data_IF_634586245459
#
_entry.id   IF_634586245459
#
_cell.length_a   1.000
_cell.length_b   1.000
_cell.length_c   1.000
_cell.angle_alpha   90.00
_cell.angle_beta   90.00
_cell.angle_gamma   90.00
#
_symmetry.space_group_name_H-M   'P 1'
#
loop_
_entity.id
_entity.type
_entity.pdbx_description
1 polymer ?
#
# COMPACT_ATOMS: atom_id res chain seq x y z
N UNK A 1 -7.89 15.73 -29.56
CA UNK A 1 -7.59 14.59 -29.88
C UNK A 1 -7.47 14.19 -28.59
N UNK A 2 -8.37 13.03 -28.27
CA UNK A 2 -7.90 12.44 -27.27
C UNK A 2 -6.71 11.09 -27.07
N UNK A 3 -5.61 11.31 -26.23
CA UNK A 3 -5.00 10.52 -25.96
C UNK A 3 -5.40 9.25 -26.05
N UNK A 4 -4.74 8.00 -26.58
CA UNK A 4 -4.99 7.02 -26.76
C UNK A 4 -4.99 6.36 -25.39
N UNK A 5 -5.91 5.54 -24.69
CA UNK A 5 -6.01 5.26 -23.25
C UNK A 5 -5.22 4.45 -23.40
N UNK A 6 -4.25 4.90 -22.15
CA UNK A 6 -3.11 4.01 -21.46
C UNK A 6 -3.29 2.78 -21.17
N UNK A 7 -2.77 1.69 -21.18
CA UNK A 7 -3.11 0.84 -20.79
C UNK A 7 -2.13 0.56 -19.77
N UNK A 8 -3.34 -0.48 -18.37
CA UNK A 8 -2.63 -0.42 -17.32
C UNK A 8 -2.72 -2.01 -16.91
N UNK A 9 -1.22 -1.62 -16.54
CA UNK A 9 -0.50 -3.16 -16.36
C UNK A 9 -0.82 -3.05 -14.83
N UNK A 10 -1.66 -4.51 -14.66
CA UNK A 10 -1.86 -5.30 -13.39
C UNK A 10 -0.71 -5.57 -12.41
N UNK A 11 0.42 -6.13 -13.02
CA UNK A 11 1.32 -6.05 -12.04
C UNK A 11 2.21 -4.41 -11.84
N UNK A 12 2.33 -3.61 -12.61
CA UNK A 12 2.46 -2.28 -12.12
C UNK A 12 2.22 -1.79 -11.15
N UNK A 13 0.30 -2.17 -10.93
CA UNK A 13 -0.75 -1.59 -9.89
C UNK A 13 -0.65 -2.14 -8.77
N UNK A 14 -0.28 -3.47 -8.88
CA UNK A 14 0.11 -4.25 -8.10
C UNK A 14 1.17 -4.06 -7.20
N UNK A 15 2.36 -3.67 -7.50
CA UNK A 15 3.97 -3.45 -7.09
C UNK A 15 3.64 -1.79 -6.62
N UNK A 16 3.21 -0.76 -6.91
CA UNK A 16 2.76 0.04 -6.91
C UNK A 16 1.48 0.80 -5.17
N UNK A 17 0.73 -0.72 -5.83
CA UNK A 17 -0.05 -0.58 -4.40
C UNK A 17 0.27 -1.31 -2.79
N UNK A 18 1.44 -2.18 -3.44
CA UNK A 18 2.07 -2.63 -1.91
C UNK A 18 3.26 -2.28 -1.21
N UNK A 19 3.75 -1.70 -2.28
CA UNK A 19 5.19 -0.48 -2.24
C UNK A 19 5.23 1.17 -1.50
N UNK A 20 3.95 1.35 -2.50
CA UNK A 20 4.39 2.68 -2.60
C UNK A 20 2.46 3.13 -1.89
N UNK A 21 1.55 2.38 -1.41
CA UNK A 21 0.35 2.03 -1.59
C UNK A 21 -0.26 3.35 -0.27
N UNK A 22 0.58 4.10 0.19
CA UNK A 22 0.77 4.73 1.77
C UNK A 22 0.46 6.27 0.65
N UNK A 23 1.26 6.33 -0.28
CA UNK A 23 0.82 7.69 -0.87
C UNK A 23 -0.15 7.62 -2.38
N UNK A 24 -0.49 5.83 -2.36
CA UNK A 24 -1.81 6.46 -3.68
C UNK A 24 -1.49 5.97 -4.88
N UNK A 25 0.02 5.91 -4.92
CA UNK A 25 0.50 5.93 -6.45
C UNK A 25 -0.15 5.10 -7.48
N UNK A 26 -0.67 4.13 -7.05
CA UNK A 26 -1.99 2.74 -7.39
C UNK A 26 -2.71 3.56 -8.28
N UNK A 27 -3.48 4.27 -6.99
CA UNK A 27 -4.53 4.86 -7.42
C UNK A 27 -4.34 5.97 -8.51
N UNK A 28 -3.54 6.47 -8.33
CA UNK A 28 -3.13 7.58 -9.91
C UNK A 28 -2.52 6.89 -10.62
N UNK A 29 -2.19 6.07 -10.78
CA UNK A 29 -1.91 5.56 -12.11
C UNK A 29 -2.74 4.72 -12.54
N UNK A 30 -3.61 4.02 -11.61
CA UNK A 30 -5.34 3.46 -12.56
C UNK A 30 -6.14 4.87 -12.91
N UNK A 31 -6.42 5.69 -11.96
CA UNK A 31 -7.21 6.59 -12.06
C UNK A 31 -6.96 7.77 -12.61
N UNK A 32 -5.60 8.05 -12.40
CA UNK A 32 -5.01 9.71 -12.59
C UNK A 32 -5.16 10.54 -11.44
N UNK A 33 -5.00 11.75 -11.59
CA UNK A 33 -4.61 12.74 -10.21
C UNK A 33 -5.94 13.91 -10.69
N UNK A 34 -7.13 13.32 -11.41
CA UNK A 34 -8.14 14.11 -11.50
C UNK A 34 -9.41 13.95 -10.59
N UNK A 35 -9.14 12.42 -10.44
CA UNK A 35 -9.92 11.97 -9.62
C UNK A 35 -9.84 12.43 -7.79
N UNK A 36 -10.66 12.22 -6.80
CA UNK A 36 -10.59 13.10 -5.70
C UNK A 36 -9.81 11.45 -4.81
N UNK A 37 -9.96 10.07 -5.21
CA UNK A 37 -9.69 8.95 -4.24
C UNK A 37 -7.96 9.18 -4.02
N UNK A 38 -7.72 9.03 -5.27
CA UNK A 38 -5.98 9.44 -4.96
C UNK A 38 -5.63 10.03 -4.18
N UNK A 39 -6.24 11.12 -3.98
CA UNK A 39 -5.63 12.40 -2.98
C UNK A 39 -6.13 12.16 -1.81
N UNK A 40 -7.05 11.47 -1.58
CA UNK A 40 -7.57 10.87 -0.04
C UNK A 40 -6.57 10.15 0.61
N UNK A 41 -5.69 9.29 -0.18
CA UNK A 41 -4.54 8.73 0.29
C UNK A 41 -3.44 9.42 0.85
N UNK A 42 -2.83 10.82 -0.21
CA UNK A 42 -1.49 11.75 0.05
C UNK A 42 -2.49 12.57 1.34
N UNK A 43 -3.49 12.89 1.21
CA UNK A 43 -4.39 13.71 2.65
C UNK A 43 -3.88 12.63 3.62
N UNK A 44 -4.25 11.41 4.12
CA UNK A 44 -4.00 10.73 5.09
C UNK A 44 -2.30 9.34 5.36
N UNK A 45 -2.10 9.91 4.43
CA UNK A 45 -0.95 9.31 4.24
C UNK A 45 0.36 9.07 5.66
N UNK A 46 -0.29 10.14 6.92
CA UNK A 46 0.87 10.37 8.10
C UNK A 46 0.18 9.16 8.79
N UNK A 47 -1.09 8.76 8.47
CA UNK A 47 -1.30 7.48 8.93
C UNK A 47 -1.48 6.29 8.42
N UNK A 48 -1.10 5.25 9.37
CA UNK A 48 -1.12 3.79 8.74
C UNK A 48 -2.06 3.36 7.99
N UNK A 49 -3.37 3.95 8.30
CA UNK A 49 -4.28 3.89 7.06
C UNK A 49 -4.28 3.38 5.36
N UNK A 50 -3.60 4.40 4.96
CA UNK A 50 -3.52 4.21 3.79
C UNK A 50 -2.28 2.67 3.56
N UNK A 51 -1.28 2.71 4.08
CA UNK A 51 -0.54 1.38 4.19
C UNK A 51 -1.01 0.48 4.55
N UNK A 52 -2.14 0.17 4.92
CA UNK A 52 -2.78 -1.28 5.14
C UNK A 52 -3.56 -1.69 4.05
N UNK A 53 -4.29 -0.37 3.46
CA UNK A 53 -4.79 -0.32 2.12
C UNK A 53 -4.84 -1.17 0.95
N UNK A 54 -2.83 -0.30 1.07
CA UNK A 54 -2.06 -0.80 -0.25
C UNK A 54 -1.71 -1.71 0.01
N UNK A 55 -1.70 -2.60 1.09
CA UNK A 55 -1.53 -4.24 0.90
C UNK A 55 -2.49 -4.75 0.50
N UNK A 56 -4.12 -4.63 1.52
CA UNK A 56 -5.12 -5.22 1.17
C UNK A 56 -5.18 -5.02 -1.00
N UNK A 57 -5.19 -4.13 -1.24
CA UNK A 57 -5.30 -3.58 -3.04
C UNK A 57 -4.29 -4.20 -3.36
N UNK A 58 -3.35 -4.61 -3.10
CA UNK A 58 -2.07 -5.29 -4.21
C UNK A 58 -2.45 -6.78 -3.99
N UNK A 59 -2.78 -6.94 -2.63
CA UNK A 59 -3.04 -8.88 -2.56
C UNK A 59 -4.40 -8.96 -3.80
N UNK A 60 -5.61 -7.81 -3.72
CA UNK A 60 -7.09 -8.06 -4.08
C UNK A 60 -6.76 -7.68 -6.08
N UNK A 61 -5.23 -6.59 -6.66
CA UNK A 61 -5.26 -6.86 -7.51
C UNK A 61 -5.11 -8.24 -8.56
N UNK A 62 -4.03 -8.64 -7.71
CA UNK A 62 -2.87 -10.21 -8.09
C UNK A 62 -3.81 -11.17 -8.37
N UNK A 63 -4.93 -11.45 -7.34
CA UNK A 63 -5.99 -12.39 -7.03
C UNK A 63 -6.75 -12.02 -8.29
N UNK A 64 -6.86 -10.78 -9.01
CA UNK A 64 -8.36 -10.44 -9.63
C UNK A 64 -7.83 -11.40 -11.08
N UNK A 65 -9.20 -12.09 -11.79
CA UNK A 65 -8.59 -12.54 -13.42
C UNK A 65 -8.21 -11.52 -14.11
N UNK A 66 -7.05 -12.18 -14.79
CA UNK A 66 -6.99 -11.12 -15.71
C UNK A 66 -7.78 -10.19 -16.77
N UNK A 67 -8.74 -11.06 -17.07
CA UNK A 67 -10.31 -10.84 -17.91
C UNK A 67 -10.65 -9.73 -17.31
N UNK A 68 -10.94 -10.05 -16.09
CA UNK A 68 -12.15 -8.74 -15.06
C UNK A 68 -11.17 -8.06 -15.19
N UNK A 69 -9.85 -7.71 -15.11
CA UNK A 69 -8.84 -6.37 -14.95
C UNK A 69 -9.06 -5.99 -15.93
N UNK A 70 -9.09 -6.14 -17.04
CA UNK A 70 -8.90 -6.03 -18.35
C UNK A 70 -10.48 -4.91 -18.67
N UNK A 71 -11.41 -5.69 -18.33
CA UNK A 71 -12.89 -5.27 -18.58
C UNK A 71 -12.90 -3.99 -17.78
N UNK A 72 -12.21 -3.87 -16.77
CA UNK A 72 -12.02 -2.66 -15.62
C UNK A 72 -11.30 -1.51 -16.38
N UNK A 73 -10.71 -1.64 -16.44
CA UNK A 73 -9.15 -0.97 -16.97
C UNK A 73 -8.73 -0.62 -18.25
N UNK A 74 -8.85 -1.77 -19.02
CA UNK A 74 -8.27 -1.69 -20.29
C UNK A 74 -8.90 -2.10 -21.32
N UNK A 75 -10.33 -1.95 -20.84
CA UNK A 75 -11.40 -2.36 -22.15
C UNK A 75 -11.46 -1.15 -23.50
N UNK A 76 -10.68 0.02 -23.02
CA UNK A 76 -10.42 0.52 -24.28
C UNK A 76 -9.59 0.42 -24.86
N UNK A 77 -7.97 0.07 -24.21
CA UNK A 77 -6.66 -0.04 -24.61
C UNK A 77 -6.47 -1.24 -25.89
N UNK A 78 -7.75 -2.00 -26.16
CA UNK A 78 -7.29 -3.34 -27.06
C UNK A 78 -6.12 -4.08 -26.70
N UNK A 79 -5.32 -4.10 -26.06
CA UNK A 79 -4.79 -5.05 -25.06
C UNK A 79 -5.66 -5.81 -24.21
N UNK A 80 -4.29 -6.87 -24.00
CA UNK A 80 -5.32 -7.81 -23.02
C UNK A 80 -3.59 -8.32 -21.75
N UNK A 81 -4.12 -8.15 -20.69
CA UNK A 81 -2.94 -8.03 -19.42
C UNK A 81 -2.66 -9.97 -19.84
N UNK A 82 -1.42 -10.46 -19.15
CA UNK A 82 -0.58 -12.05 -19.21
C UNK A 82 -0.07 -11.61 -17.89
N UNK A 83 -0.59 -11.82 -16.75
CA UNK A 83 0.58 -11.61 -15.32
C UNK A 83 0.40 -12.65 -14.93
N UNK A 84 -0.16 -13.73 -14.81
CA UNK A 84 0.53 -15.02 -14.67
C UNK A 84 0.51 -15.51 -13.44
N UNK A 85 0.75 -16.20 -12.34
CA UNK A 85 0.87 -16.77 -10.90
C UNK A 85 2.05 -15.95 -10.60
N UNK A 86 2.72 -15.27 -11.25
CA UNK A 86 4.32 -14.26 -10.47
C UNK A 86 3.64 -13.22 -9.87
N UNK A 87 2.65 -12.60 -10.48
CA UNK A 87 1.91 -11.31 -9.77
C UNK A 87 1.15 -11.70 -7.98
N UNK A 88 0.61 -12.93 -8.65
CA UNK A 88 -0.30 -13.49 -6.64
C UNK A 88 1.06 -13.60 -6.16
N UNK A 89 2.65 -14.70 -6.45
CA UNK A 89 3.66 -14.64 -5.46
C UNK A 89 4.25 -13.11 -4.99
N UNK A 90 4.22 -12.65 -5.57
CA UNK A 90 4.89 -11.01 -5.49
C UNK A 90 4.00 -10.25 -4.38
N UNK A 91 2.68 -10.67 -4.79
CA UNK A 91 1.37 -9.80 -3.95
C UNK A 91 1.82 -10.25 -2.53
N UNK A 92 1.69 -11.65 -2.69
CA UNK A 92 1.62 -12.62 -0.93
C UNK A 92 2.54 -11.87 -0.04
N UNK A 93 4.40 -11.98 -1.01
CA UNK A 93 5.37 -11.63 -0.46
C UNK A 93 5.33 -10.57 0.43
N UNK A 94 5.25 -8.89 -0.66
CA UNK A 94 4.75 -7.94 0.21
C UNK A 94 3.64 -7.75 0.84
N UNK A 95 2.39 -8.44 0.89
CA UNK A 95 1.20 -8.41 2.45
C UNK A 95 2.13 -8.97 2.96
N UNK A 96 2.80 -10.53 3.24
CA UNK A 96 3.22 -10.88 4.76
C UNK A 96 4.54 -10.19 4.96
N UNK A 97 5.11 -9.56 3.69
CA UNK A 97 6.86 -9.12 4.36
C UNK A 97 6.63 -7.49 4.76
N UNK A 98 5.59 -7.02 4.25
CA UNK A 98 5.41 -5.43 4.72
C UNK A 98 4.45 -5.43 5.82
N UNK A 99 3.78 -6.40 5.99
CA UNK A 99 2.93 -6.25 7.30
C UNK A 99 3.86 -6.69 8.28
N UNK A 100 4.70 -7.87 8.59
CA UNK A 100 5.78 -8.22 9.82
C UNK A 100 6.52 -7.07 9.82
N UNK A 101 7.04 -6.57 8.88
CA UNK A 101 8.20 -5.17 9.04
C UNK A 101 7.06 -4.35 9.79
N UNK A 102 6.08 -3.65 8.97
CA UNK A 102 5.39 -2.74 9.85
C UNK A 102 4.94 -2.97 11.01
N UNK A 103 4.74 -4.11 11.36
CA UNK A 103 4.15 -5.03 12.62
C UNK A 103 5.53 -4.55 14.03
N UNK A 104 6.60 -5.04 13.28
CA UNK A 104 8.10 -5.48 13.64
C UNK A 104 8.51 -3.65 13.88
N UNK A 105 8.11 -2.77 12.92
CA UNK A 105 8.43 -1.67 13.41
C UNK A 105 7.81 -0.55 14.23
N UNK A 106 6.13 -0.92 14.46
CA UNK A 106 5.06 -0.38 15.71
C UNK A 106 5.75 -0.97 16.86
N UNK A 107 6.26 -2.25 16.95
CA UNK A 107 6.26 -2.81 18.10
C UNK A 107 7.97 -2.54 18.92
N UNK A 108 8.67 -2.04 17.95
CA UNK A 108 9.96 -1.65 18.48
C UNK A 108 9.42 -0.01 18.80
N UNK A 109 8.89 0.43 18.50
CA UNK A 109 8.57 1.89 18.86
C UNK A 109 7.90 2.20 19.80
N UNK A 110 6.92 1.32 19.78
CA UNK A 110 5.99 1.07 21.37
C UNK A 110 7.07 0.63 22.12
N UNK A 111 7.71 -0.53 22.51
CA UNK A 111 8.60 -0.47 23.18
C UNK A 111 9.66 0.18 23.99
N UNK A 112 10.09 1.42 23.01
CA UNK A 112 11.05 2.39 22.97
C UNK A 112 10.39 3.20 23.70
N UNK A 113 9.34 3.63 23.45
CA UNK A 113 8.63 5.03 24.10
C UNK A 113 8.10 3.87 25.67
N UNK A 114 7.54 2.97 25.54
CA UNK A 114 7.52 2.32 27.09
C UNK A 114 8.56 2.64 27.84
N UNK A 115 9.79 1.47 27.14
CA UNK A 115 10.90 1.41 27.89
C UNK A 115 11.78 3.18 28.51
N UNK A 116 11.45 3.84 27.82
CA UNK A 116 11.69 5.41 28.18
C UNK A 116 11.14 6.06 29.44
N UNK A 117 9.61 5.53 29.48
CA UNK A 117 8.64 5.95 30.59
C UNK A 117 8.63 5.14 31.34
N UNK A 118 9.12 4.03 31.61
CA UNK A 118 9.69 3.34 32.79
C UNK A 118 10.82 3.98 33.18
N UNK A 119 12.10 4.35 32.55
CA UNK A 119 13.09 4.78 32.86
C UNK A 119 12.90 6.37 33.54
N UNK A 120 12.03 7.40 33.00
CA UNK A 120 11.64 8.41 33.68
C UNK A 120 10.96 8.43 35.18
N UNK A 121 9.89 6.90 35.20
CA UNK A 121 9.31 6.51 36.48
C UNK A 121 10.24 6.37 37.60
N UNK A 122 11.48 5.47 37.48
CA UNK A 122 12.18 5.11 37.80
C UNK A 122 13.40 6.11 39.01
N UNK A 123 13.31 7.39 38.25
CA UNK A 123 14.28 8.06 38.92
C UNK A 123 13.03 9.28 39.51
N UNK A 124 12.09 9.33 39.52
CA UNK A 124 11.04 10.22 40.51
C UNK A 124 11.37 10.03 41.46
N UNK A 125 10.85 8.85 42.25
CA UNK A 125 12.01 8.79 43.69
C UNK A 125 13.04 9.29 44.04
N UNK A 126 14.40 9.72 43.43
CA UNK A 126 15.34 9.71 43.69
C UNK A 126 15.53 12.00 43.55
N UNK A 127 14.15 12.58 42.86
CA UNK A 127 13.97 13.46 42.69
C UNK A 127 13.57 14.34 43.69
N UNK A 128 12.40 13.28 44.37
CA UNK A 128 11.42 14.07 45.50
C UNK A 128 11.72 13.64 47.00
N UNK A 129 12.65 12.52 46.94
CA UNK A 129 13.48 12.30 48.27
C UNK A 129 14.43 12.84 48.83
#
# INVERSE_FOLDING_TARGET
>A
MNPAPHFKNKTVATLLAGLAGTFGLHRFYLMGARRGLPWLYVAFCWTLIPTFAGFIEALTFALKPDALWDARWNAESGRTSDSGWFVIFVAVLIFFGGATLLMTLIAFGIGRYVGSGESFLSTLPSMIG
#
